data_IF_250372745393
#
_entry.id   IF_250372745393
#
_cell.length_a   1.000
_cell.length_b   1.000
_cell.length_c   1.000
_cell.angle_alpha   90.00
_cell.angle_beta   90.00
_cell.angle_gamma   90.00
#
_symmetry.space_group_name_H-M   'P 1'
#
loop_
_entity.id
_entity.type
_entity.pdbx_description
1 polymer ?
#
# COMPACT_ATOMS: atom_id res chain seq x y z
N UNK A 1 21.72 -0.22 -7.69
CA UNK A 1 21.39 -1.39 -6.94
C UNK A 1 20.41 -0.76 -5.80
N UNK A 2 19.21 -0.66 -5.77
CA UNK A 2 18.31 -0.26 -4.28
C UNK A 2 18.69 -1.09 -3.77
N UNK A 3 18.92 -0.77 -2.47
CA UNK A 3 19.57 -1.74 -1.31
C UNK A 3 17.97 -1.81 -0.32
N UNK A 4 18.06 -2.91 -1.00
CA UNK A 4 17.05 -4.10 -0.56
C UNK A 4 16.66 -4.15 1.07
N UNK A 5 18.00 -3.53 1.63
CA UNK A 5 17.94 -4.00 3.21
C UNK A 5 17.08 -3.10 4.08
N UNK A 6 16.44 -1.57 3.77
CA UNK A 6 15.73 -0.68 4.38
C UNK A 6 14.81 -0.68 4.59
N UNK A 7 14.05 -2.01 3.20
CA UNK A 7 12.99 -1.71 3.09
C UNK A 7 11.30 -2.77 4.17
N UNK A 8 12.01 -3.55 4.38
CA UNK A 8 11.38 -4.57 5.03
C UNK A 8 11.19 -4.67 6.72
N UNK A 9 11.44 -3.42 7.16
CA UNK A 9 11.98 -3.46 8.58
C UNK A 9 10.89 -2.76 9.28
N UNK A 10 10.18 -2.08 8.71
CA UNK A 10 9.19 -1.22 9.82
C UNK A 10 8.09 -1.74 9.44
N UNK A 11 7.53 -1.72 10.71
CA UNK A 11 5.96 -2.52 11.19
C UNK A 11 4.86 -1.65 10.40
N UNK A 12 5.57 0.07 10.37
CA UNK A 12 4.25 0.53 9.40
C UNK A 12 4.02 0.35 7.64
N UNK A 13 5.18 -0.25 7.40
CA UNK A 13 4.85 -0.50 5.93
C UNK A 13 4.98 -1.94 5.50
N UNK A 14 5.17 -3.06 6.85
CA UNK A 14 4.27 -4.16 6.45
C UNK A 14 2.75 -3.91 6.90
N UNK A 15 2.71 -3.38 7.51
CA UNK A 15 0.68 -3.11 7.63
C UNK A 15 0.25 -2.36 6.46
N UNK A 16 1.08 -1.51 5.92
CA UNK A 16 0.56 -1.17 4.68
C UNK A 16 0.69 -1.66 3.68
N UNK A 17 1.55 -3.06 3.18
CA UNK A 17 1.56 -4.10 2.40
C UNK A 17 0.33 -5.34 2.72
N UNK A 18 -0.10 -5.43 4.30
CA UNK A 18 -0.96 -6.37 4.65
C UNK A 18 -2.48 -5.59 4.27
N UNK A 19 -2.46 -4.39 4.16
CA UNK A 19 -3.84 -3.24 3.98
C UNK A 19 -3.91 -3.19 2.98
N UNK A 20 -2.70 -3.57 1.80
CA UNK A 20 -3.26 -3.17 0.29
C UNK A 20 -3.53 -5.06 0.19
N UNK A 21 -2.92 -5.82 0.22
CA UNK A 21 -2.96 -7.05 0.24
C UNK A 21 -4.90 -7.95 0.82
N UNK A 22 -4.94 -7.47 1.80
CA UNK A 22 -6.48 -7.66 2.34
C UNK A 22 -7.41 -6.97 1.63
N UNK A 23 -7.37 -5.55 0.91
CA UNK A 23 -8.51 -4.81 0.13
C UNK A 23 -8.16 -5.59 -0.93
N UNK A 24 -7.20 -5.87 -1.84
CA UNK A 24 -6.92 -7.25 -3.39
C UNK A 24 -7.76 -5.81 -4.20
N UNK A 25 -8.75 -5.53 -4.35
CA UNK A 25 -9.13 -4.61 -5.25
C UNK A 25 -9.69 -3.07 -4.33
N UNK A 26 -9.28 -1.94 -4.62
CA UNK A 26 -9.84 -0.74 -3.82
C UNK A 26 -9.00 0.63 -4.14
N UNK A 27 -9.35 1.27 -3.41
CA UNK A 27 -8.02 2.60 -2.64
C UNK A 27 -8.38 2.90 -1.57
N UNK A 28 -6.80 3.52 -0.96
CA UNK A 28 -6.86 3.61 0.02
C UNK A 28 -6.68 5.27 0.67
N UNK A 29 -6.83 5.71 1.46
CA UNK A 29 -7.34 7.72 1.30
C UNK A 29 -6.79 8.09 2.45
N UNK A 30 -6.28 9.38 2.35
CA UNK A 30 -5.87 10.09 3.22
C UNK A 30 -4.91 9.16 4.05
N UNK A 31 -3.76 8.61 3.50
CA UNK A 31 -2.97 7.65 4.67
C UNK A 31 -1.52 9.27 4.46
N UNK A 32 -0.93 9.62 5.53
CA UNK A 32 -0.12 10.06 6.21
C UNK A 32 0.72 9.58 6.08
N UNK A 33 2.03 10.43 5.71
CA UNK A 33 3.32 10.09 5.53
C UNK A 33 4.41 11.13 6.16
N UNK A 34 5.12 10.15 7.21
CA UNK A 34 6.59 11.12 8.02
C UNK A 34 7.72 10.37 7.63
N UNK A 35 8.48 11.47 7.61
CA UNK A 35 9.63 10.94 7.55
C UNK A 35 10.30 9.64 6.42
N UNK A 36 9.11 9.02 5.46
CA UNK A 36 9.17 8.31 4.76
C UNK A 36 8.21 7.14 5.22
N UNK A 37 7.95 6.96 6.47
CA UNK A 37 6.84 6.01 6.84
C UNK A 37 5.74 6.74 6.82
N UNK A 38 4.81 5.47 6.83
CA UNK A 38 3.08 5.69 6.48
C UNK A 38 2.63 5.76 8.10
N UNK A 39 1.89 6.46 8.51
CA UNK A 39 1.48 7.02 9.50
C UNK A 39 -0.22 6.18 9.90
N UNK A 40 -0.61 5.26 10.18
CA UNK A 40 -1.99 5.03 10.72
C UNK A 40 -3.11 5.95 11.83
N UNK A 41 -2.69 7.01 12.23
CA UNK A 41 -3.16 7.96 13.40
C UNK A 41 -2.99 9.30 12.42
N UNK A 42 -4.03 9.81 12.21
CA UNK A 42 -5.25 9.40 12.07
C UNK A 42 -5.25 7.94 11.00
N UNK A 43 -6.71 7.19 10.63
CA UNK A 43 -6.51 6.05 10.54
C UNK A 43 -6.88 6.51 9.07
N UNK A 44 -6.46 5.59 7.95
CA UNK A 44 -6.48 5.78 6.39
C UNK A 44 -8.33 5.62 6.20
N UNK A 45 -8.44 5.53 5.30
CA UNK A 45 -10.04 5.67 4.69
C UNK A 45 -9.85 4.51 3.49
N UNK A 46 -10.39 3.01 3.62
CA UNK A 46 -10.15 2.33 2.84
C UNK A 46 -11.15 1.80 2.11
N UNK A 47 -11.41 1.78 0.73
CA UNK A 47 -12.43 2.17 -0.13
C UNK A 47 -12.65 0.30 -0.93
N UNK A 48 -13.25 -0.33 -0.82
CA UNK A 48 -13.34 -1.59 -1.46
C UNK A 48 -13.92 -1.60 -2.56
N UNK A 49 -13.33 -1.66 -4.06
CA UNK A 49 -14.33 -2.05 -5.14
C UNK A 49 -14.34 -3.36 -5.63
N UNK A 50 -15.96 -3.63 -5.42
CA UNK A 50 -16.51 -4.50 -5.73
C UNK A 50 -16.96 -4.71 -7.67
N UNK A 51 -16.16 -5.95 -8.42
CA UNK A 51 -16.60 -5.74 -9.77
C UNK A 51 -17.44 -7.04 -9.91
N UNK A 52 -19.07 -6.42 -10.33
CA UNK A 52 -19.84 -7.06 -10.68
C UNK A 52 -20.07 -7.79 -11.66
N UNK A 53 -19.11 -7.43 -12.68
CA UNK A 53 -19.25 -8.01 -14.18
C UNK A 53 -18.39 -9.80 -14.06
N UNK A 54 -18.80 -10.73 -13.24
CA UNK A 54 -18.38 -11.66 -13.48
C UNK A 54 -16.34 -12.15 -13.00
N UNK A 55 -16.06 -11.39 -13.07
CA UNK A 55 -14.53 -11.19 -12.59
C UNK A 55 -14.32 -11.40 -11.32
N UNK A 56 -13.60 -12.16 -11.55
CA UNK A 56 -12.08 -12.99 -10.19
C UNK A 56 -12.95 -11.88 -8.36
N UNK A 57 -13.98 -11.85 -7.88
CA UNK A 57 -14.39 -11.10 -6.70
C UNK A 57 -13.92 -12.35 -5.83
N UNK A 58 -12.91 -13.41 -5.57
CA UNK A 58 -12.90 -14.32 -4.64
C UNK A 58 -11.89 -13.61 -3.65
N UNK A 59 -12.30 -14.52 -2.49
CA UNK A 59 -11.49 -14.01 -1.62
C UNK A 59 -9.98 -14.27 -1.96
N UNK A 60 -9.03 -13.84 -1.36
CA UNK A 60 -7.53 -14.02 -1.61
C UNK A 60 -7.40 -15.22 -1.08
N UNK A 61 -6.90 -16.44 -0.98
CA UNK A 61 -6.28 -18.45 -0.59
C UNK A 61 -5.11 -17.60 0.71
N UNK A 62 -4.40 -16.56 -0.04
CA UNK A 62 -2.98 -16.42 0.91
C UNK A 62 -3.48 -15.35 1.99
N UNK A 63 -4.88 -15.58 2.61
CA UNK A 63 -4.66 -14.76 3.86
C UNK A 63 -3.89 -15.09 4.92
N UNK A 64 -3.26 -16.55 5.20
CA UNK A 64 -2.74 -16.95 5.51
C UNK A 64 -1.37 -17.51 5.57
N UNK A 65 -0.48 -16.69 4.27
CA UNK A 65 1.13 -17.25 4.10
C UNK A 65 1.96 -15.85 4.17
N UNK A 66 2.71 -16.41 5.16
CA UNK A 66 3.71 -14.98 5.59
C UNK A 66 3.85 -13.87 4.35
N UNK A 67 3.77 -12.47 4.67
CA UNK A 67 3.78 -11.84 3.47
C UNK A 67 4.89 -12.17 2.62
N UNK A 68 4.67 -12.31 1.77
CA UNK A 68 5.69 -13.20 0.64
C UNK A 68 6.69 -11.80 0.30
N UNK A 69 7.41 -11.94 -0.20
CA UNK A 69 8.55 -10.77 -0.16
C UNK A 69 7.91 -9.30 -1.48
N UNK A 70 8.27 -8.56 -0.61
CA UNK A 70 7.37 -7.50 -1.03
C UNK A 70 7.60 -7.08 -3.23
N UNK A 71 6.84 -7.06 -3.75
CA UNK A 71 7.35 -7.15 -5.39
C UNK A 71 7.62 -6.03 -5.53
N UNK A 72 7.95 -5.56 -7.15
CA UNK A 72 8.72 -4.32 -7.38
C UNK A 72 7.45 -3.21 -7.24
N UNK A 73 6.57 -3.04 -7.43
CA UNK A 73 5.32 -2.26 -7.21
C UNK A 73 5.85 -1.15 -5.99
N UNK A 74 5.27 -2.70 -4.74
CA UNK A 74 5.62 -2.10 -3.30
C UNK A 74 6.95 -1.18 -3.24
N UNK A 75 7.94 -1.71 -3.75
CA UNK A 75 9.22 -1.03 -3.75
C UNK A 75 9.39 -0.22 -4.34
N UNK A 76 8.87 0.67 -5.50
CA UNK A 76 8.60 1.64 -5.83
C UNK A 76 7.47 2.68 -5.19
N UNK A 77 6.59 1.92 -4.52
CA UNK A 77 5.79 2.80 -3.62
C UNK A 77 6.91 3.47 -2.86
N UNK A 78 7.65 2.22 -1.64
CA UNK A 78 8.84 2.71 -0.76
C UNK A 78 9.76 3.83 -1.16
N UNK A 79 10.10 3.75 -2.50
CA UNK A 79 10.89 4.46 -2.54
C UNK A 79 10.40 6.10 -3.16
N UNK A 80 9.00 6.02 -3.64
CA UNK A 80 8.48 7.70 -3.56
C UNK A 80 8.59 7.94 -2.56
N UNK A 81 7.91 7.06 -0.70
CA UNK A 81 7.46 7.96 0.33
C UNK A 81 8.91 7.97 0.65
N UNK A 82 10.41 7.39 0.67
CA UNK A 82 11.65 7.80 0.64
C UNK A 82 12.58 9.16 0.40
N UNK A 83 11.59 9.62 -0.96
CA UNK A 83 11.98 10.46 -1.86
C UNK A 83 11.10 11.69 -1.02
N UNK A 84 9.94 11.66 -0.89
CA UNK A 84 8.96 12.88 -0.54
C UNK A 84 9.04 13.18 0.84
N UNK A 85 9.74 11.94 1.84
CA UNK A 85 9.56 12.50 3.16
C UNK A 85 8.44 12.70 3.85
N UNK A 86 7.80 13.70 3.50
CA UNK A 86 6.10 13.91 4.43
C UNK A 86 5.13 14.36 3.30
N UNK A 87 3.99 14.13 3.70
CA UNK A 87 2.82 14.52 3.06
C UNK A 87 1.56 14.07 3.31
N UNK A 88 0.86 13.51 2.58
CA UNK A 88 -0.66 13.01 2.43
C UNK A 88 -0.73 12.14 1.08
N UNK A 89 -1.02 10.86 1.26
CA UNK A 89 -1.26 9.86 -0.33
C UNK A 89 -3.17 10.23 0.06
N UNK A 90 -3.32 11.21 -0.77
CA UNK A 90 -5.17 11.40 -0.69
C UNK A 90 -5.25 10.38 -1.22
N UNK A 91 -4.81 9.72 -2.43
CA UNK A 91 -5.46 8.51 -2.81
C UNK A 91 -4.49 7.38 -3.51
N UNK A 92 -4.42 6.05 -2.78
CA UNK A 92 -3.66 5.23 -3.46
C UNK A 92 -4.51 3.65 -3.82
N UNK A 93 -4.50 4.01 -5.33
CA UNK A 93 -5.28 2.52 -6.08
C UNK A 93 -4.45 1.43 -6.04
N UNK A 94 -5.34 0.60 -5.33
CA UNK A 94 -4.64 -1.05 -5.37
C UNK A 94 -5.62 -1.95 -6.03
N UNK A 95 -4.83 -2.62 -7.11
CA UNK A 95 -5.54 -4.19 -7.76
C UNK A 95 -4.28 -5.02 -7.65
N UNK A 96 -5.42 -6.50 -7.25
CA UNK A 96 -4.87 -7.52 -7.43
C UNK A 96 -3.62 -7.64 -6.34
N UNK A 97 -3.92 -6.35 -4.88
CA UNK A 97 -3.16 -6.45 -3.53
C UNK A 97 -2.07 -6.02 -4.03
N UNK A 98 -1.64 -4.65 -4.88
CA UNK A 98 -0.31 -4.40 -5.53
C UNK A 98 -0.73 -2.55 -5.81
N UNK A 99 0.18 -1.88 -5.07
CA UNK A 99 -0.36 -0.44 -5.46
C UNK A 99 0.19 0.01 -7.31
N UNK A 100 -1.02 0.49 -7.90
CA UNK A 100 -0.55 0.79 -9.63
C UNK A 100 -0.56 2.57 -9.47
N UNK A 101 -1.46 3.09 -8.66
CA UNK A 101 -1.21 4.82 -8.88
C UNK A 101 -1.51 5.28 -7.12
N UNK A 102 -0.80 6.23 -7.04
CA UNK A 102 -0.58 7.33 -5.58
C UNK A 102 -1.16 8.56 -6.38
N UNK A 103 -1.81 9.26 -5.92
CA UNK A 103 -2.37 10.82 -5.85
C UNK A 103 -1.52 11.10 -4.58
N UNK A 104 -0.35 11.77 -4.67
CA UNK A 104 0.46 12.39 -3.46
C UNK A 104 0.35 14.01 -3.24
N UNK A 105 -0.04 14.59 -1.85
CA UNK A 105 0.05 15.79 -1.50
C UNK A 105 1.40 15.97 -0.67
N UNK A 106 2.34 16.85 -1.34
CA UNK A 106 3.17 17.37 -0.43
C UNK A 106 3.30 18.25 0.46
N UNK A 107 3.39 18.43 1.38
CA UNK A 107 3.20 19.80 2.57
C UNK A 107 4.55 20.70 2.64
#
# INVERSE_FOLDING_TARGET
MIAKARWCCSESRMRLVSTMQELNFGSIEGLHVRDGEPVFDPPPRTIKEFHFGGGDNRPRPELGRPLGQPKDEHLRLFQMLDESRSGVIARLIVRAGLPIKADFESN
#
